data_IF_315868576738
#
_entry.id   IF_315868576738
#
_cell.length_a   1.000
_cell.length_b   1.000
_cell.length_c   1.000
_cell.angle_alpha   90.00
_cell.angle_beta   90.00
_cell.angle_gamma   90.00
#
_symmetry.space_group_name_H-M   'P 1'
#
loop_
_entity.id
_entity.type
_entity.pdbx_description
1 polymer ?
#
# COMPACT_ATOMS: atom_id res chain seq x y z
N UNK A 1 0.11 8.09 7.29
CA UNK A 1 -1.22 7.10 6.40
C UNK A 1 -1.41 7.48 5.65
N UNK A 2 -1.34 6.33 4.21
CA UNK A 2 -1.87 6.27 3.07
C UNK A 2 -2.97 7.69 2.23
N UNK A 3 -3.63 7.56 3.16
CA UNK A 3 -4.59 8.70 2.74
C UNK A 3 -4.11 9.88 3.02
N UNK A 4 -3.06 10.28 3.86
CA UNK A 4 -3.06 11.38 4.07
C UNK A 4 -1.92 12.15 3.15
N UNK A 5 -1.12 11.10 2.36
CA UNK A 5 -0.68 11.05 1.32
C UNK A 5 -0.76 12.13 0.04
N UNK A 6 -2.38 11.59 0.25
CA UNK A 6 -3.52 11.84 -1.56
C UNK A 6 -3.80 13.15 -1.53
N UNK A 7 -3.79 14.12 -0.28
CA UNK A 7 -3.08 15.67 0.16
C UNK A 7 -2.20 16.06 -0.79
N UNK A 8 -1.18 15.35 -0.77
CA UNK A 8 0.45 16.20 -1.45
C UNK A 8 -0.48 16.10 -3.19
N UNK A 9 -0.38 17.52 -3.74
CA UNK A 9 -0.65 18.13 -4.88
C UNK A 9 -0.02 17.04 -6.16
N UNK A 10 1.25 16.08 -6.11
CA UNK A 10 1.81 15.36 -6.81
C UNK A 10 0.53 14.14 -7.13
N UNK A 11 0.38 13.56 -5.73
CA UNK A 11 -0.46 12.28 -5.78
C UNK A 11 -1.95 12.39 -5.82
N UNK A 12 -2.38 13.59 -5.48
CA UNK A 12 -4.10 13.68 -5.50
C UNK A 12 -4.29 13.80 -7.30
N UNK A 13 -2.94 14.36 -8.16
CA UNK A 13 -3.21 14.10 -9.49
C UNK A 13 -2.40 12.71 -10.63
N UNK A 14 -1.81 12.14 -9.61
CA UNK A 14 -1.29 11.26 -10.87
C UNK A 14 -1.18 9.83 -9.77
N UNK A 15 -2.31 9.76 -8.76
CA UNK A 15 -2.82 8.51 -8.20
C UNK A 15 -1.63 7.94 -6.93
N UNK A 16 -1.39 6.64 -7.07
CA UNK A 16 -0.47 5.47 -6.55
C UNK A 16 0.61 6.04 -7.38
N UNK A 17 0.98 5.91 -8.71
CA UNK A 17 2.07 6.25 -9.54
C UNK A 17 2.54 7.43 -8.94
N UNK A 18 2.08 8.51 -8.39
CA UNK A 18 2.66 9.69 -7.85
C UNK A 18 3.18 9.60 -6.56
N UNK A 19 2.52 8.61 -5.71
CA UNK A 19 2.98 8.20 -4.51
C UNK A 19 4.73 7.54 -4.70
N UNK A 20 4.74 6.16 -5.75
CA UNK A 20 5.59 5.36 -5.59
C UNK A 20 6.97 6.30 -6.17
N UNK A 21 6.27 7.03 -7.35
CA UNK A 21 7.24 7.68 -8.39
C UNK A 21 8.00 9.16 -7.20
N UNK A 22 7.25 9.34 -5.97
CA UNK A 22 8.03 10.25 -5.28
C UNK A 22 8.84 9.25 -3.85
N UNK A 23 8.03 8.57 -3.48
CA UNK A 23 9.53 7.99 -2.98
C UNK A 23 10.60 7.27 -3.47
N UNK A 24 10.21 6.76 -4.75
CA UNK A 24 11.57 6.85 -5.72
C UNK A 24 12.67 7.91 -5.69
N UNK A 25 11.95 9.15 -6.14
CA UNK A 25 12.47 10.31 -6.34
C UNK A 25 13.29 10.68 -4.88
N UNK A 26 12.68 10.95 -3.52
CA UNK A 26 13.22 10.76 -2.44
C UNK A 26 14.58 10.11 -1.88
N UNK A 27 14.77 8.52 -2.41
CA UNK A 27 15.26 7.65 -2.34
C UNK A 27 17.38 7.54 -3.06
N UNK A 28 16.53 7.99 -4.77
CA UNK A 28 17.41 8.58 -5.02
C UNK A 28 17.91 9.96 -5.18
N UNK A 29 17.46 10.83 -4.13
CA UNK A 29 17.90 12.31 -3.83
C UNK A 29 18.73 12.03 -2.56
N UNK A 30 18.54 10.89 -1.57
CA UNK A 30 19.13 10.41 -0.87
C UNK A 30 20.62 9.92 -0.71
N UNK A 31 20.11 8.80 -1.83
CA UNK A 31 21.95 8.03 -2.27
C UNK A 31 22.53 9.03 -2.87
N UNK A 32 22.42 10.00 -3.72
CA UNK A 32 23.10 11.20 -4.36
C UNK A 32 23.51 11.94 -3.49
N UNK A 33 22.93 12.35 -2.65
CA UNK A 33 23.06 13.21 -1.42
C UNK A 33 24.53 12.37 -0.33
N UNK A 34 24.21 11.05 -0.26
CA UNK A 34 25.47 9.99 1.13
C UNK A 34 26.01 10.42 -0.06
N UNK A 35 26.42 10.31 -1.61
CA UNK A 35 27.67 9.34 -1.96
C UNK A 35 28.43 11.06 -2.49
N UNK A 36 28.09 11.90 -2.79
CA UNK A 36 28.50 12.97 -3.11
C UNK A 36 29.19 13.84 -1.81
N UNK A 37 28.79 13.62 -0.58
CA UNK A 37 28.71 14.25 0.90
C UNK A 37 30.10 12.80 1.06
N UNK A 38 30.52 11.61 1.02
CA UNK A 38 31.38 10.42 0.89
C UNK A 38 32.49 10.96 0.44
N UNK A 39 32.33 11.96 -1.20
CA UNK A 39 33.55 11.86 -2.10
C UNK A 39 33.90 13.41 -1.50
N UNK A 40 32.83 14.30 -0.98
CA UNK A 40 33.49 15.49 -0.43
C UNK A 40 34.58 15.50 0.69
N UNK A 41 34.28 14.19 1.48
CA UNK A 41 35.07 14.08 2.86
C UNK A 41 35.92 13.34 2.62
N UNK A 42 36.18 12.36 1.63
CA UNK A 42 37.01 12.08 0.96
C UNK A 42 38.70 12.29 0.77
N UNK A 43 38.00 13.66 -0.42
CA UNK A 43 39.10 14.83 -0.74
C UNK A 43 39.88 15.85 0.00
N UNK A 44 38.25 16.53 1.09
CA UNK A 44 38.64 17.57 1.89
C UNK A 44 38.62 17.74 3.24
N UNK A 45 38.58 16.46 3.64
CA UNK A 45 38.05 16.16 5.18
C UNK A 45 36.77 16.65 5.74
N UNK A 46 36.86 16.11 7.14
CA UNK A 46 35.36 16.45 7.58
C UNK A 46 34.79 17.75 7.64
N UNK A 47 35.95 19.05 7.91
CA UNK A 47 35.64 20.25 7.97
C UNK A 47 34.90 20.51 6.70
N UNK A 48 35.36 20.41 5.71
CA UNK A 48 34.55 21.16 4.23
C UNK A 48 32.97 20.80 4.14
N UNK A 49 32.39 21.74 4.51
CA UNK A 49 30.80 22.14 5.31
C UNK A 49 30.46 22.85 3.96
N UNK A 50 31.21 23.96 3.05
CA UNK A 50 31.22 24.75 2.59
C UNK A 50 30.19 24.58 0.75
N UNK A 51 29.45 25.52 0.13
CA UNK A 51 28.63 25.12 -0.89
C UNK A 51 29.45 25.80 -2.08
N UNK A 52 30.84 25.71 -2.06
CA UNK A 52 31.28 26.03 -3.45
C UNK A 52 31.14 25.57 -4.55
N UNK A 53 30.95 26.14 -5.68
CA UNK A 53 30.27 26.13 -6.72
C UNK A 53 31.58 25.92 -7.93
N UNK A 54 32.66 26.48 -7.83
CA UNK A 54 33.62 26.66 -8.49
C UNK A 54 34.28 25.13 -7.97
N UNK A 55 34.08 24.21 -7.60
CA UNK A 55 34.53 22.64 -8.00
C UNK A 55 33.57 21.85 -8.33
N UNK A 56 33.78 20.68 -9.19
CA UNK A 56 32.59 20.00 -9.30
C UNK A 56 31.77 19.14 -8.63
N UNK A 57 32.80 19.16 -7.31
CA UNK A 57 31.95 18.09 -6.65
C UNK A 57 31.14 19.49 -5.26
N UNK A 58 31.42 20.56 -5.22
CA UNK A 58 30.53 21.91 -5.30
C UNK A 58 28.88 22.20 -5.97
N UNK A 59 29.42 22.40 -7.05
CA UNK A 59 28.47 22.37 -8.28
C UNK A 59 27.37 20.70 -7.96
N UNK A 60 27.82 19.71 -8.05
CA UNK A 60 26.97 18.14 -8.24
C UNK A 60 26.49 18.59 -6.51
N UNK A 61 26.83 19.03 -5.76
CA UNK A 61 25.81 19.19 -4.35
C UNK A 61 24.84 20.35 -4.55
N UNK A 62 25.22 21.13 -5.40
CA UNK A 62 24.09 22.43 -5.76
C UNK A 62 22.87 21.83 -6.63
N UNK A 63 23.52 20.93 -7.41
CA UNK A 63 22.30 20.40 -8.24
C UNK A 63 21.75 19.10 -7.72
N UNK A 64 21.77 18.53 -7.00
CA UNK A 64 21.32 17.75 -5.45
C UNK A 64 20.25 18.28 -4.72
N UNK A 65 20.23 20.30 -4.61
CA UNK A 65 18.76 20.70 -4.63
C UNK A 65 17.62 20.64 -4.65
N UNK A 66 18.11 19.93 -6.32
CA UNK A 66 16.30 19.46 -6.93
C UNK A 66 16.11 18.80 -5.95
N UNK A 67 16.31 17.63 -5.45
CA UNK A 67 16.10 16.84 -4.28
C UNK A 67 14.99 17.12 -2.79
N UNK A 68 14.74 19.05 -2.92
CA UNK A 68 15.19 19.21 -1.22
C UNK A 68 13.56 19.04 -1.06
N UNK A 69 13.04 19.64 -2.46
CA UNK A 69 11.58 20.16 -1.93
C UNK A 69 10.73 18.53 -2.28
N UNK A 70 10.87 17.67 -2.76
CA UNK A 70 11.07 16.08 -2.59
C UNK A 70 11.29 15.65 -1.17
N UNK A 71 12.05 15.97 -0.33
CA UNK A 71 12.11 15.38 0.52
C UNK A 71 11.47 16.05 1.94
N UNK A 72 11.03 17.79 1.39
CA UNK A 72 9.80 18.14 2.28
C UNK A 72 8.87 17.15 2.19
N UNK A 73 8.54 17.48 0.61
CA UNK A 73 7.30 16.70 0.67
C UNK A 73 7.10 15.45 1.40
N UNK A 74 7.99 14.29 1.60
CA UNK A 74 7.93 13.22 2.45
C UNK A 74 7.40 13.67 3.96
N UNK A 75 7.80 14.96 4.24
CA UNK A 75 7.33 15.34 5.50
C UNK A 75 5.52 15.68 5.96
N UNK A 76 5.10 15.86 4.64
CA UNK A 76 3.75 15.75 4.41
C UNK A 76 2.98 15.07 4.64
N UNK A 77 3.69 13.76 4.02
CA UNK A 77 2.94 12.84 3.56
C UNK A 77 2.97 11.82 5.19
N UNK A 78 3.90 11.93 5.70
CA UNK A 78 4.64 11.23 6.63
C UNK A 78 3.91 11.58 8.20
N UNK A 79 2.59 12.41 8.22
CA UNK A 79 2.43 13.38 9.33
C UNK A 79 1.93 12.53 10.51
N UNK A 80 2.32 12.07 11.54
CA UNK A 80 1.93 10.97 12.58
C UNK A 80 1.00 12.10 13.16
N UNK A 81 0.68 12.72 13.10
CA UNK A 81 0.05 14.21 13.61
C UNK A 81 -1.44 14.75 12.86
N UNK A 82 -1.39 13.86 12.12
CA UNK A 82 -2.84 13.94 10.99
C UNK A 82 -3.98 12.89 10.67
N UNK A 83 -4.82 12.89 11.20
CA UNK A 83 -5.85 11.84 11.48
C UNK A 83 -6.35 11.77 10.07
N UNK A 84 -6.97 10.73 9.68
CA UNK A 84 -7.73 10.77 8.61
C UNK A 84 -8.98 9.77 8.60
N UNK A 85 -9.83 9.40 7.95
CA UNK A 85 -11.02 9.01 8.61
C UNK A 85 -10.84 7.19 7.81
N UNK A 86 -9.90 6.87 7.02
CA UNK A 86 -10.14 5.56 6.55
C UNK A 86 -11.13 5.56 6.36
N UNK A 87 -12.05 5.94 5.28
CA UNK A 87 -13.06 5.49 4.95
C UNK A 87 -12.92 4.88 3.62
N UNK A 88 -12.28 5.07 2.62
CA UNK A 88 -11.87 4.00 1.89
C UNK A 88 -10.92 3.39 1.84
N UNK A 89 -9.59 3.50 2.96
CA UNK A 89 -8.61 2.43 3.02
C UNK A 89 -9.13 2.63 4.70
N UNK A 90 -9.34 1.55 5.42
CA UNK A 90 -10.16 0.35 4.72
C UNK A 90 -11.10 0.07 5.44
N UNK A 91 -12.26 0.76 5.62
CA UNK A 91 -13.55 0.72 6.26
C UNK A 91 -14.12 0.11 5.14
N UNK A 92 -14.08 0.43 3.68
CA UNK A 92 -14.62 -0.22 2.40
C UNK A 92 -14.73 -1.68 2.31
N UNK A 93 -13.39 -1.97 2.83
CA UNK A 93 -13.28 -3.59 3.13
C UNK A 93 -13.77 -4.07 4.14
N UNK A 94 -13.96 -3.45 5.47
CA UNK A 94 -14.43 -3.93 6.79
C UNK A 94 -16.27 -4.30 6.20
N UNK A 95 -16.81 -2.98 5.68
CA UNK A 95 -18.29 -2.70 5.23
C UNK A 95 -18.76 -3.79 4.07
N UNK A 96 -17.49 -4.30 3.31
CA UNK A 96 -18.23 -5.61 2.30
C UNK A 96 -18.00 -7.08 3.15
N UNK A 97 -17.26 -6.98 4.11
CA UNK A 97 -17.41 -8.37 4.67
C UNK A 97 -18.60 -8.64 5.46
N UNK A 98 -18.72 -7.32 6.04
CA UNK A 98 -20.26 -7.17 6.75
C UNK A 98 -21.55 -7.33 6.22
N UNK A 99 -21.57 -7.08 4.83
CA UNK A 99 -22.52 -6.77 4.00
C UNK A 99 -22.76 -8.19 3.06
N UNK A 100 -21.76 -8.89 2.96
CA UNK A 100 -22.21 -10.70 2.47
C UNK A 100 -22.27 -11.33 4.03
N UNK A 101 -22.37 -11.10 5.21
CA UNK A 101 -22.67 -11.96 5.94
C UNK A 101 -24.45 -11.29 5.89
N UNK A 102 -24.60 -10.04 5.96
CA UNK A 102 -25.88 -9.29 6.24
C UNK A 102 -26.74 -10.12 4.97
N UNK A 103 -26.30 -9.92 3.59
CA UNK A 103 -26.76 -10.17 2.30
C UNK A 103 -27.36 -11.85 2.65
N UNK A 104 -26.19 -12.72 2.79
CA UNK A 104 -26.85 -14.54 2.92
C UNK A 104 -27.73 -14.54 4.37
N UNK A 105 -27.63 -13.32 5.52
CA UNK A 105 -28.50 -13.61 6.14
C UNK A 105 -30.30 -12.93 6.06
N UNK A 106 -30.40 -12.36 5.39
CA UNK A 106 -31.45 -11.78 4.73
C UNK A 106 -32.47 -12.10 3.49
N UNK A 107 -31.09 -12.91 2.45
CA UNK A 107 -31.83 -13.87 1.50
C UNK A 107 -31.80 -15.55 1.93
N UNK A 108 -31.70 -15.52 3.16
CA UNK A 108 -31.82 -16.66 3.92
C UNK A 108 -30.85 -17.82 3.53
N UNK A 109 -30.05 -17.50 3.02
CA UNK A 109 -28.88 -18.62 2.26
C UNK A 109 -28.16 -19.19 3.53
N UNK A 110 -28.33 -20.09 3.58
CA UNK A 110 -27.57 -21.41 4.91
C UNK A 110 -26.34 -22.32 3.61
N UNK A 111 -25.50 -22.48 3.94
CA UNK A 111 -24.49 -23.51 3.19
C UNK A 111 -24.48 -25.15 4.50
N UNK A 112 -24.87 -26.11 3.79
CA UNK A 112 -24.96 -27.26 4.41
C UNK A 112 -23.95 -27.53 5.17
N UNK A 113 -22.52 -27.21 4.40
CA UNK A 113 -21.12 -28.07 4.75
C UNK A 113 -20.24 -26.53 4.78
N UNK A 114 -20.37 -25.47 4.61
CA UNK A 114 -19.52 -24.35 4.35
C UNK A 114 -19.70 -23.40 5.89
N UNK A 115 -18.98 -22.82 6.61
CA UNK A 115 -19.00 -21.86 7.52
C UNK A 115 -18.13 -20.50 6.41
N UNK A 116 -19.10 -19.57 6.63
CA UNK A 116 -18.78 -18.10 6.30
C UNK A 116 -18.29 -17.14 7.51
N UNK A 117 -17.34 -16.97 7.17
CA UNK A 117 -16.97 -15.57 8.47
C UNK A 117 -16.18 -14.20 7.96
N UNK A 118 -16.08 -13.70 9.04
CA UNK A 118 -15.32 -12.07 8.56
C UNK A 118 -14.80 -11.85 9.54
N UNK A 119 -13.41 -11.28 9.18
CA UNK A 119 -12.30 -11.49 10.21
C UNK A 119 -12.14 -9.24 9.87
N UNK A 120 -11.93 -9.01 10.62
CA UNK A 120 -11.56 -7.40 10.93
C UNK A 120 -10.31 -7.26 11.45
N UNK A 121 -9.28 -7.41 10.86
CA UNK A 121 -7.88 -6.78 11.59
C UNK A 121 -7.79 -5.51 11.39
N UNK A 122 -7.01 -5.43 13.18
CA UNK A 122 -6.27 -3.97 13.01
C UNK A 122 -4.65 -3.70 12.93
N UNK A 123 -4.24 -2.62 12.68
CA UNK A 123 -2.75 -2.36 12.60
C UNK A 123 -2.16 -2.75 11.33
N UNK A 124 -2.90 -3.06 10.21
CA UNK A 124 -2.64 -2.95 8.93
C UNK A 124 -1.45 -2.12 8.35
N UNK A 125 -1.65 -1.09 8.30
CA UNK A 125 -0.62 0.01 8.63
C UNK A 125 0.68 -0.27 8.87
N UNK A 126 0.31 -0.54 10.62
CA UNK A 126 1.62 -0.83 10.95
C UNK A 126 2.53 -2.54 10.90
N UNK A 127 2.35 -2.54 9.91
CA UNK A 127 2.92 -4.31 9.03
C UNK A 127 1.88 -5.63 9.26
N UNK A 128 0.48 -5.21 8.83
CA UNK A 128 -0.17 -6.46 9.27
C UNK A 128 -0.24 -7.50 10.37
N UNK A 129 -0.28 -6.59 11.30
CA UNK A 129 0.12 -6.65 12.93
C UNK A 129 -1.00 -8.12 13.26
N UNK A 130 -2.54 -6.75 13.36
CA UNK A 130 -3.83 -8.01 13.15
C UNK A 130 -3.91 -9.23 12.77
N UNK A 131 -3.80 -9.27 10.94
CA UNK A 131 -3.29 -10.41 10.84
C UNK A 131 -2.75 -11.51 11.04
N UNK A 132 -1.15 -10.91 11.55
CA UNK A 132 -0.43 -11.92 12.01
C UNK A 132 -0.88 -12.34 13.35
N UNK A 133 -1.37 -11.36 14.18
CA UNK A 133 -1.81 -11.85 15.53
C UNK A 133 -2.78 -12.99 15.84
N UNK A 134 -3.40 -12.81 14.59
CA UNK A 134 -4.83 -13.77 14.53
C UNK A 134 -4.53 -15.44 13.73
N UNK A 135 -3.81 -15.29 12.47
CA UNK A 135 -3.13 -16.36 12.70
C UNK A 135 -2.32 -17.18 13.06
N UNK A 136 -1.41 -16.88 14.08
CA UNK A 136 -0.71 -16.94 14.98
C UNK A 136 -1.49 -17.73 16.22
N UNK A 137 -2.61 -17.38 16.64
CA UNK A 137 -3.36 -17.36 17.54
C UNK A 137 -4.30 -18.53 16.94
N UNK A 138 -4.58 -19.07 15.71
CA UNK A 138 -5.36 -19.98 15.33
C UNK A 138 -4.57 -20.68 13.93
N UNK A 139 -3.41 -20.93 14.85
CA UNK A 139 -2.37 -21.56 13.89
C UNK A 139 -2.69 -22.92 14.16
N UNK A 140 -3.08 -23.96 12.90
CA UNK A 140 -3.41 -25.69 12.90
C UNK A 140 -4.93 -25.82 12.87
N UNK A 141 -5.86 -24.64 12.99
CA UNK A 141 -7.32 -25.10 13.33
C UNK A 141 -8.11 -25.50 12.16
N UNK A 142 -7.20 -24.93 11.26
CA UNK A 142 -7.79 -25.03 9.79
C UNK A 142 -7.07 -25.96 8.79
N UNK A 143 -6.27 -26.46 9.46
CA UNK A 143 -5.50 -27.75 8.58
C UNK A 143 -5.92 -28.57 7.64
N UNK A 144 -6.71 -29.03 8.50
CA UNK A 144 -7.91 -30.32 7.68
C UNK A 144 -9.49 -29.78 7.49
N UNK A 145 -9.27 -28.71 6.79
CA UNK A 145 -10.61 -27.90 6.36
C UNK A 145 -10.29 -27.17 4.81
N UNK A 146 -10.81 -27.67 4.45
CA UNK A 146 -10.21 -26.52 3.10
C UNK A 146 -10.88 -24.85 3.64
N UNK A 147 -10.26 -24.53 3.40
CA UNK A 147 -10.36 -22.91 3.63
C UNK A 147 -9.74 -21.62 2.72
N UNK A 148 -11.08 -20.83 2.37
CA UNK A 148 -10.30 -19.84 1.74
C UNK A 148 -10.52 -18.60 2.34
N UNK A 149 -9.65 -17.80 1.83
CA UNK A 149 -9.49 -16.17 2.65
C UNK A 149 -9.54 -15.34 1.54
N UNK A 150 -10.85 -14.15 1.64
CA UNK A 150 -10.89 -13.61 0.54
C UNK A 150 -10.54 -12.06 1.28
N UNK A 151 -9.37 -11.17 0.60
CA UNK A 151 -8.88 -9.87 1.49
C UNK A 151 -9.66 -8.43 0.26
N UNK A 152 -10.86 -7.98 1.07
CA UNK A 152 -10.96 -6.77 0.64
C UNK A 152 -10.31 -5.38 0.50
N UNK A 153 -9.91 -4.91 -0.48
CA UNK A 153 -9.23 -3.12 0.01
C UNK A 153 -9.69 -2.39 -0.85
N UNK A 154 -9.68 -1.09 -0.07
CA UNK A 154 -10.00 -0.06 -1.11
C UNK A 154 -11.36 0.01 -2.35
N UNK A 155 -12.04 -0.97 -1.72
CA UNK A 155 -13.47 -0.66 -3.01
C UNK A 155 -14.51 0.60 -2.74
N UNK A 156 -14.45 1.05 -3.49
CA UNK A 156 -15.57 2.33 -3.70
C UNK A 156 -16.55 2.86 -5.02
N UNK A 157 -15.47 2.25 -5.69
CA UNK A 157 -15.55 2.23 -7.43
C UNK A 157 -16.17 1.27 -8.33
N UNK A 158 -17.21 0.72 -8.43
CA UNK A 158 -17.36 -0.84 -9.32
C UNK A 158 -16.38 -0.57 -10.91
N UNK A 159 -16.24 0.25 -11.31
CA UNK A 159 -15.12 0.99 -12.68
C UNK A 159 -14.29 0.47 -12.17
N UNK A 160 -13.15 0.78 -11.02
CA UNK A 160 -12.28 0.25 -10.46
C UNK A 160 -12.07 -1.20 -10.27
N UNK A 161 -12.85 -2.21 -10.10
CA UNK A 161 -12.75 -3.36 -9.19
C UNK A 161 -11.65 -4.17 -9.85
N UNK A 162 -10.91 -4.36 -9.08
CA UNK A 162 -10.01 -5.39 -9.71
C UNK A 162 -9.65 -6.59 -9.25
N UNK A 163 -9.09 -8.00 -9.08
CA UNK A 163 -8.88 -9.19 -8.48
C UNK A 163 -7.05 -8.84 -8.82
N UNK A 164 -6.45 -8.99 -7.30
CA UNK A 164 -4.85 -8.90 -7.57
C UNK A 164 -4.57 -10.52 -7.50
N UNK A 165 -4.04 -11.09 -8.60
CA UNK A 165 -2.90 -12.16 -8.50
C UNK A 165 -1.75 -11.99 -7.59
N UNK A 166 -1.26 -10.98 -7.84
CA UNK A 166 -0.33 -10.67 -6.98
C UNK A 166 0.23 -9.84 -5.47
N UNK A 167 0.95 -9.55 -4.43
CA UNK A 167 1.14 -8.49 -3.25
C UNK A 167 1.87 -8.33 -3.16
N UNK A 168 1.96 -7.69 -2.45
CA UNK A 168 3.48 -6.48 -1.90
C UNK A 168 4.36 -6.57 -2.98
N UNK A 169 4.41 -5.66 -4.16
CA UNK A 169 4.72 -5.48 -5.16
C UNK A 169 5.28 -6.84 -6.02
N UNK A 170 4.52 -7.90 -5.80
CA UNK A 170 4.58 -8.61 -6.70
C UNK A 170 5.28 -10.05 -6.01
N UNK A 171 5.84 -9.78 -5.19
CA UNK A 171 6.53 -10.65 -4.20
C UNK A 171 5.61 -11.91 -3.21
N UNK A 172 4.23 -11.85 -3.16
CA UNK A 172 3.31 -12.57 -2.98
C UNK A 172 2.43 -13.42 -4.13
N UNK A 173 2.10 -14.36 -4.34
CA UNK A 173 1.55 -15.08 -5.24
C UNK A 173 0.15 -14.83 -4.04
N UNK A 174 -1.25 -14.44 -4.58
CA UNK A 174 -2.61 -14.59 -4.48
C UNK A 174 -3.08 -16.15 -5.42
N UNK A 175 -4.20 -17.17 -4.69
CA UNK A 175 -4.37 -18.18 -4.99
C UNK A 175 -4.90 -17.59 -6.52
N UNK A 176 -4.58 -18.67 -7.35
CA UNK A 176 -5.09 -18.37 -8.58
C UNK A 176 -6.54 -18.82 -8.93
N UNK A 177 -6.74 -20.30 -8.68
CA UNK A 177 -8.13 -20.63 -8.38
C UNK A 177 -9.15 -19.89 -8.12
N UNK A 178 -8.65 -19.19 -6.36
CA UNK A 178 -9.83 -18.30 -6.13
C UNK A 178 -9.82 -17.31 -6.99
N UNK A 179 -8.92 -16.52 -7.40
CA UNK A 179 -9.04 -15.24 -8.26
C UNK A 179 -9.65 -15.60 -9.48
N UNK A 180 -9.46 -16.48 -10.22
CA UNK A 180 -10.57 -16.68 -11.68
C UNK A 180 -11.57 -17.16 -10.99
N UNK A 181 -11.86 -17.71 -10.22
CA UNK A 181 -13.47 -17.52 -9.33
C UNK A 181 -14.04 -16.15 -9.51
N UNK A 182 -13.14 -15.54 -8.69
CA UNK A 182 -14.02 -13.85 -8.86
C UNK A 182 -13.88 -13.53 -9.92
N UNK A 183 -13.31 -13.29 -11.16
CA UNK A 183 -13.21 -12.96 -12.44
C UNK A 183 -14.55 -13.45 -12.98
N UNK A 184 -14.69 -15.13 -12.53
CA UNK A 184 -15.76 -15.63 -13.35
C UNK A 184 -17.21 -14.96 -12.74
N UNK A 185 -17.58 -14.79 -11.61
CA UNK A 185 -18.64 -14.23 -10.82
C UNK A 185 -18.90 -12.66 -11.23
N UNK A 186 -17.78 -12.11 -11.64
CA UNK A 186 -17.67 -10.77 -12.15
C UNK A 186 -18.29 -11.06 -13.34
N UNK A 187 -18.06 -11.42 -14.00
CA UNK A 187 -18.46 -11.90 -15.84
C UNK A 187 -19.56 -12.41 -15.67
N UNK A 188 -20.13 -13.35 -15.07
CA UNK A 188 -21.73 -13.74 -14.86
C UNK A 188 -23.01 -12.47 -14.18
N UNK A 189 -22.43 -11.68 -13.37
CA UNK A 189 -22.93 -10.62 -13.10
C UNK A 189 -22.92 -9.07 -13.79
N UNK A 190 -21.99 -9.24 -14.87
CA UNK A 190 -21.96 -8.15 -15.61
C UNK A 190 -21.14 -7.17 -15.01
N UNK A 191 -19.97 -7.15 -14.06
CA UNK A 191 -19.51 -6.51 -13.32
C UNK A 191 -18.00 -6.01 -13.78
N UNK A 192 -17.77 -4.68 -14.39
CA UNK A 192 -16.25 -5.03 -15.27
C UNK A 192 -15.04 -4.53 -13.92
N UNK A 193 -14.47 -6.18 -14.03
CA UNK A 193 -13.81 -6.17 -13.00
C UNK A 193 -12.19 -6.48 -14.01
N UNK A 194 -11.17 -5.94 -13.26
CA UNK A 194 -9.49 -6.04 -14.09
C UNK A 194 -8.84 -7.00 -13.32
N UNK A 195 -7.87 -7.68 -13.83
CA UNK A 195 -7.04 -8.58 -13.50
C UNK A 195 -6.00 -7.50 -13.10
N UNK A 196 -5.22 -7.66 -11.94
CA UNK A 196 -4.15 -6.75 -11.17
C UNK A 196 -3.03 -7.78 -11.34
#
# INVERSE_FOLDING_TARGET
HPDAAWEWPVNYKLGGVGFEGHAVICGIGAVYYLVISIMLVAKNGLEYVSFDASETLGLLRLIGLVFVPFLIGLYWMWNENRIVDGANDNLSGCYMGIAILKALKEEGIEFENTEVGVILTGSEEAGLRGAKAWCAAHKGEFDDVPTFIFSYDTIHDPKYLMTNYRDLNGTVKADKDVSDLFMEAAKELDISCKKG
#
